data_IF_093400100451
#
_entry.id   IF_093400100451
#
_cell.length_a   1.000
_cell.length_b   1.000
_cell.length_c   1.000
_cell.angle_alpha   90.00
_cell.angle_beta   90.00
_cell.angle_gamma   90.00
#
_symmetry.space_group_name_H-M   'P 1'
#
loop_
_entity.id
_entity.type
_entity.pdbx_description
1 polymer ?
#
# COMPACT_ATOMS: atom_id res chain seq x y z
N UNK A 1 5.89 -0.41 -18.74
CA UNK A 1 6.86 0.06 -17.98
C UNK A 1 6.00 0.97 -16.85
N UNK A 2 5.95 0.86 -15.85
CA UNK A 2 5.29 2.11 -14.68
C UNK A 2 6.52 3.13 -14.61
N UNK A 3 6.02 4.20 -15.52
CA UNK A 3 7.11 5.88 -15.40
C UNK A 3 7.18 6.29 -13.92
N UNK A 4 8.32 6.45 -13.95
CA UNK A 4 8.70 6.92 -12.05
C UNK A 4 8.47 8.30 -12.21
N UNK A 5 8.20 9.20 -11.01
CA UNK A 5 8.19 10.04 -10.96
C UNK A 5 8.58 11.05 -11.80
N UNK A 6 8.46 12.38 -12.24
CA UNK A 6 8.97 14.01 -13.14
C UNK A 6 10.27 13.81 -12.54
N UNK A 7 10.21 14.34 -10.74
CA UNK A 7 11.15 14.74 -10.32
C UNK A 7 11.61 14.08 -8.78
N UNK A 8 12.66 13.83 -8.11
CA UNK A 8 12.72 13.38 -6.91
C UNK A 8 11.85 15.23 -6.01
N UNK A 9 11.57 14.00 -4.85
CA UNK A 9 10.99 15.36 -3.62
C UNK A 9 9.52 15.76 -3.96
N UNK A 10 9.09 16.61 -3.34
CA UNK A 10 7.40 16.66 -3.76
C UNK A 10 7.50 17.45 -4.46
N UNK A 11 5.99 17.64 -5.36
CA UNK A 11 5.43 19.06 -6.52
C UNK A 11 4.11 18.70 -6.55
N UNK A 12 3.41 19.71 -6.93
CA UNK A 12 2.36 20.26 -7.10
C UNK A 12 1.39 18.91 -7.92
N UNK A 13 1.91 18.19 -8.86
CA UNK A 13 1.39 17.09 -9.61
C UNK A 13 1.98 15.64 -9.60
N UNK A 14 2.85 15.43 -8.47
CA UNK A 14 3.57 14.36 -8.12
C UNK A 14 2.08 12.71 -7.74
N UNK A 15 1.02 13.34 -7.18
CA UNK A 15 -0.01 12.77 -7.08
C UNK A 15 -0.53 12.48 -8.57
N UNK A 16 -0.63 13.31 -9.20
CA UNK A 16 -1.37 12.93 -10.53
C UNK A 16 -0.68 12.00 -10.98
N UNK A 17 0.94 12.40 -11.72
CA UNK A 17 1.42 11.44 -12.17
C UNK A 17 1.69 10.07 -11.54
N UNK A 18 1.51 9.79 -10.35
CA UNK A 18 1.51 8.80 -9.61
C UNK A 18 0.12 8.17 -10.12
N UNK A 19 -0.79 8.76 -10.09
CA UNK A 19 -2.44 8.25 -10.59
C UNK A 19 -2.64 7.99 -12.22
N UNK A 20 -1.87 8.66 -12.84
CA UNK A 20 -1.64 8.15 -14.53
C UNK A 20 -0.45 7.07 -14.31
N UNK A 21 0.60 6.81 -13.93
CA UNK A 21 1.17 5.52 -13.76
C UNK A 21 0.53 4.20 -13.09
N UNK A 22 -0.35 4.13 -12.34
CA UNK A 22 -1.02 3.55 -11.87
C UNK A 22 -2.23 3.16 -12.46
N UNK A 23 -2.94 3.85 -13.97
CA UNK A 23 -3.96 3.59 -14.20
C UNK A 23 -3.87 2.48 -15.19
N UNK A 24 -2.92 2.30 -15.88
CA UNK A 24 -2.83 0.61 -16.94
C UNK A 24 -3.40 -0.55 -15.75
N UNK A 25 -2.34 -0.56 -14.49
CA UNK A 25 -2.74 -1.87 -13.20
C UNK A 25 -3.76 -1.66 -12.89
N UNK A 26 -4.73 -0.55 -12.74
CA UNK A 26 -6.20 -0.09 -12.35
C UNK A 26 -6.90 -0.79 -13.25
N UNK A 27 -7.02 -0.26 -14.38
CA UNK A 27 -7.77 -1.26 -15.43
C UNK A 27 -7.41 -2.71 -15.90
N UNK A 28 -6.64 -3.22 -16.05
CA UNK A 28 -6.28 -4.27 -15.90
C UNK A 28 -6.82 -5.46 -14.80
N UNK A 29 -7.06 -4.82 -13.50
CA UNK A 29 -7.76 -5.61 -12.13
C UNK A 29 -9.17 -5.22 -12.39
N UNK A 30 -9.43 -4.41 -13.16
CA UNK A 30 -10.92 -3.92 -13.33
C UNK A 30 -11.40 -4.95 -14.27
N UNK A 31 -10.87 -4.84 -15.62
CA UNK A 31 -11.35 -5.66 -16.69
C UNK A 31 -11.04 -7.39 -16.22
N UNK A 32 -10.38 -7.54 -15.91
CA UNK A 32 -9.90 -9.12 -15.01
C UNK A 32 -10.70 -9.55 -14.56
N UNK A 33 -11.46 -8.64 -13.47
CA UNK A 33 -12.87 -8.80 -12.66
C UNK A 33 -14.20 -9.05 -13.09
N UNK A 34 -14.66 -7.83 -13.97
CA UNK A 34 -15.44 -8.10 -15.26
C UNK A 34 -15.57 -9.22 -15.74
N UNK A 35 -14.30 -9.92 -16.30
CA UNK A 35 -13.76 -11.31 -17.41
C UNK A 35 -14.56 -12.07 -16.25
N UNK A 36 -14.03 -12.03 -14.94
CA UNK A 36 -14.47 -12.92 -14.35
C UNK A 36 -16.27 -12.69 -13.39
N UNK A 37 -16.80 -12.05 -14.58
CA UNK A 37 -18.59 -11.80 -13.98
C UNK A 37 -18.75 -10.96 -12.90
N UNK A 38 -17.57 -10.61 -11.96
CA UNK A 38 -18.11 -9.57 -11.21
C UNK A 38 -18.44 -8.23 -11.45
N UNK A 39 -19.48 -7.56 -10.62
CA UNK A 39 -20.13 -5.60 -11.21
C UNK A 39 -18.62 -4.59 -10.94
N UNK A 40 -18.74 -4.10 -11.86
CA UNK A 40 -17.52 -2.77 -11.68
C UNK A 40 -17.86 -1.98 -10.32
N UNK A 41 -19.08 -1.83 -9.67
CA UNK A 41 -19.55 -1.35 -8.38
C UNK A 41 -18.89 -2.68 -7.00
N UNK A 42 -19.15 -3.71 -7.28
CA UNK A 42 -18.34 -4.71 -6.40
C UNK A 42 -16.99 -4.17 -6.24
N UNK A 43 -16.28 -4.35 -7.38
CA UNK A 43 -14.74 -3.93 -7.72
C UNK A 43 -14.01 -2.96 -6.83
N UNK A 44 -14.77 -1.94 -7.09
CA UNK A 44 -14.59 -0.89 -6.93
C UNK A 44 -15.19 -0.43 -5.56
N UNK A 45 -16.09 -0.71 -4.50
CA UNK A 45 -16.20 -1.05 -2.84
C UNK A 45 -14.81 -1.99 -2.56
N UNK A 46 -14.47 -3.38 -3.34
CA UNK A 46 -13.60 -4.22 -2.83
C UNK A 46 -11.93 -3.12 -2.95
N UNK A 47 -11.73 -2.75 -3.53
CA UNK A 47 -10.69 -2.37 -3.93
C UNK A 47 -10.52 -1.55 -2.65
N UNK A 48 -11.65 -0.55 -2.07
CA UNK A 48 -11.94 0.33 -1.11
C UNK A 48 -11.34 -0.03 0.03
N UNK A 49 -11.68 -1.00 0.06
CA UNK A 49 -11.63 -1.75 1.43
C UNK A 49 -11.00 -2.51 1.56
N UNK A 50 -10.08 -2.95 0.75
CA UNK A 50 -8.45 -3.18 0.60
C UNK A 50 -7.69 -2.62 0.93
N UNK A 51 -7.76 -1.43 0.65
CA UNK A 51 -6.37 -0.59 0.40
C UNK A 51 -6.43 0.07 2.11
N UNK A 52 -7.63 0.01 2.77
CA UNK A 52 -8.01 0.16 4.53
C UNK A 52 -7.65 -0.40 4.72
N UNK A 53 -7.59 -1.59 5.01
CA UNK A 53 -7.54 -2.64 5.16
C UNK A 53 -5.43 -2.78 5.07
N UNK A 54 -5.17 -2.68 4.07
CA UNK A 54 -3.46 -3.20 3.94
C UNK A 54 -2.97 -1.46 4.84
N UNK A 55 -3.72 -0.27 4.71
CA UNK A 55 -2.99 0.75 5.97
C UNK A 55 -3.16 0.16 6.87
N UNK A 56 -4.00 -0.32 7.87
CA UNK A 56 -3.86 -0.89 9.32
C UNK A 56 -3.53 -1.43 9.41
N UNK A 57 -2.83 -2.72 8.32
CA UNK A 57 -1.79 -3.69 8.62
C UNK A 57 -0.30 -2.96 8.76
N UNK A 58 -0.28 -2.14 7.31
CA UNK A 58 0.78 -1.81 7.80
C UNK A 58 1.01 -1.03 8.90
N UNK A 59 0.18 -0.36 9.44
CA UNK A 59 0.08 0.58 10.80
C UNK A 59 0.91 -0.30 11.69
N UNK A 60 -0.10 -1.66 12.17
CA UNK A 60 0.05 -2.53 12.93
C UNK A 60 1.66 -3.17 13.07
N UNK A 61 1.97 -3.47 12.17
CA UNK A 61 3.35 -4.45 11.49
C UNK A 61 4.16 -3.06 12.26
N UNK A 62 4.37 -1.86 11.63
CA UNK A 62 5.21 -0.72 11.77
C UNK A 62 5.48 -0.65 13.20
N UNK A 63 4.08 -0.93 14.46
CA UNK A 63 4.14 -0.89 15.81
C UNK A 63 5.46 -2.27 16.48
N UNK A 64 4.53 -3.38 15.68
CA UNK A 64 4.91 -4.89 16.32
C UNK A 64 6.38 -4.89 16.07
N UNK A 65 7.25 -4.12 14.99
CA UNK A 65 8.72 -4.04 14.44
C UNK A 65 9.44 -3.34 15.06
N UNK A 66 8.87 -2.15 15.48
CA UNK A 66 9.20 -1.09 16.57
C UNK A 66 9.57 -2.30 18.11
N UNK A 67 8.18 -2.51 18.49
CA UNK A 67 8.54 -3.08 20.10
C UNK A 67 9.83 -4.55 19.74
N UNK A 68 9.53 -4.92 18.58
CA UNK A 68 10.60 -6.12 18.49
C UNK A 68 12.01 -5.65 18.67
N UNK A 69 11.96 -4.45 17.78
CA UNK A 69 13.46 -4.28 18.20
C UNK A 69 14.08 -3.63 19.29
N UNK A 70 12.70 -3.18 19.73
CA UNK A 70 13.53 -2.72 21.53
C UNK A 70 13.83 -3.53 22.09
N UNK A 71 12.70 -5.14 22.41
CA UNK A 71 13.12 -6.05 22.55
C UNK A 71 14.65 -6.81 22.54
N UNK A 72 15.02 -6.88 21.47
CA UNK A 72 15.55 -7.29 20.84
C UNK A 72 17.07 -6.54 21.40
N UNK A 73 17.07 -5.01 21.43
CA UNK A 73 18.12 -4.74 21.99
C UNK A 73 18.25 -4.75 23.72
N UNK A 74 16.93 -4.63 24.62
CA UNK A 74 17.06 -5.20 25.70
C UNK A 74 17.77 -6.34 26.20
N UNK A 75 17.33 -7.13 25.78
CA UNK A 75 18.24 -8.52 25.00
C UNK A 75 19.38 -8.39 24.99
N UNK A 76 19.86 -7.67 24.12
CA UNK A 76 21.32 -7.73 23.73
C UNK A 76 21.89 -6.96 24.63
N UNK A 77 21.61 -5.95 25.51
CA UNK A 77 22.20 -5.17 26.81
C UNK A 77 22.13 -6.13 27.87
N UNK A 78 22.05 -7.42 27.68
CA UNK A 78 21.56 -8.01 29.15
C UNK A 78 20.61 -7.74 30.27
N UNK A 79 19.54 -6.50 29.85
CA UNK A 79 18.58 -6.09 30.82
C UNK A 79 17.43 -7.44 30.01
N UNK A 80 16.95 -7.54 31.69
CA UNK A 80 15.42 -8.27 31.92
C UNK A 80 14.77 -7.53 30.60
N UNK A 81 13.90 -8.48 30.33
CA UNK A 81 12.21 -7.89 29.64
C UNK A 81 11.64 -7.03 30.17
#
# INVERSE_FOLDING_TARGET
MISGPSREGDYPDREVDCQEAMEPGFQAIVDCMLGAGRARGEVLRSLRRLIAADNMTQKENAKVEVELAIARAMIRAGKAL
#
